data_IF_458646740497
#
_entry.id   IF_458646740497
#
_cell.length_a   1.000
_cell.length_b   1.000
_cell.length_c   1.000
_cell.angle_alpha   90.00
_cell.angle_beta   90.00
_cell.angle_gamma   90.00
#
_symmetry.space_group_name_H-M   'P 1'
#
loop_
_entity.id
_entity.type
_entity.pdbx_description
1 polymer ?
#
# COMPACT_ATOMS: atom_id res chain seq x y z
N UNK A 1 2.15 -22.61 16.00
CA UNK A 1 3.49 -21.85 15.42
C UNK A 1 2.98 -20.47 15.34
N UNK A 2 3.05 -19.39 16.07
CA UNK A 2 2.74 -18.42 15.80
C UNK A 2 3.34 -17.81 14.96
N UNK A 3 3.26 -17.73 13.76
CA UNK A 3 3.51 -16.92 12.15
C UNK A 3 2.83 -14.88 12.82
N UNK A 4 3.63 -14.02 13.47
CA UNK A 4 3.02 -13.13 14.07
C UNK A 4 3.69 -11.94 14.02
N UNK A 5 4.71 -11.88 13.91
CA UNK A 5 5.31 -10.70 13.92
C UNK A 5 6.63 -10.60 13.47
N UNK A 6 7.62 -10.17 12.72
CA UNK A 6 8.92 -10.03 12.51
C UNK A 6 10.12 -10.42 13.13
N UNK A 7 9.67 -11.09 14.51
CA UNK A 7 10.85 -10.81 15.80
C UNK A 7 10.33 -9.50 16.49
N UNK A 8 9.70 -8.93 15.81
CA UNK A 8 9.94 -6.99 16.79
C UNK A 8 8.25 -7.20 17.67
N UNK A 9 8.63 -7.53 19.33
CA UNK A 9 7.76 -7.18 20.28
C UNK A 9 7.36 -5.77 20.05
N UNK A 10 6.53 -5.26 19.85
CA UNK A 10 5.89 -3.90 19.69
C UNK A 10 4.59 -3.97 20.09
N UNK A 11 4.01 -3.29 21.46
CA UNK A 11 2.77 -2.83 22.00
C UNK A 11 2.13 -1.68 20.64
N UNK A 12 0.99 -1.53 21.05
CA UNK A 12 0.35 -0.27 20.60
C UNK A 12 0.61 1.12 21.19
N UNK A 13 1.14 0.98 22.13
CA UNK A 13 1.63 2.22 22.60
C UNK A 13 3.17 2.66 21.97
N UNK A 14 4.12 1.86 21.51
CA UNK A 14 4.60 2.26 20.69
C UNK A 14 5.09 2.00 19.30
N UNK A 15 3.99 2.00 18.60
CA UNK A 15 3.39 1.66 17.49
C UNK A 15 3.48 3.20 16.92
N UNK A 16 4.07 4.19 16.38
CA UNK A 16 3.25 5.55 15.64
C UNK A 16 2.91 5.29 14.27
N UNK A 17 1.43 5.61 14.51
CA UNK A 17 0.24 5.39 13.78
C UNK A 17 0.24 6.35 12.79
N UNK A 18 0.71 7.34 12.61
CA UNK A 18 1.20 8.42 12.02
C UNK A 18 1.45 8.07 10.02
N UNK A 19 1.08 8.42 9.36
CA UNK A 19 0.69 8.10 8.01
C UNK A 19 2.11 9.11 7.40
N UNK A 20 2.75 8.37 7.09
CA UNK A 20 3.83 9.29 6.59
C UNK A 20 4.25 9.67 5.28
N UNK A 21 3.16 8.91 4.73
CA UNK A 21 2.42 9.58 3.12
C UNK A 21 1.64 10.83 2.91
N UNK A 22 0.74 10.81 3.90
CA UNK A 22 -0.24 11.56 4.14
C UNK A 22 -0.53 12.99 3.85
N UNK A 23 0.81 13.44 2.95
CA UNK A 23 1.19 14.61 2.28
C UNK A 23 1.10 14.82 0.68
N UNK A 24 1.23 13.14 0.27
CA UNK A 24 1.10 12.71 -1.01
C UNK A 24 -0.08 12.35 -1.88
N UNK A 25 -0.57 11.79 -2.78
CA UNK A 25 -1.43 11.14 -3.30
C UNK A 25 -2.13 10.22 -2.37
N UNK A 26 -3.62 10.54 -2.15
CA UNK A 26 -4.30 9.69 -1.30
C UNK A 26 -4.37 8.16 -1.66
N UNK A 27 -3.32 7.60 -1.85
CA UNK A 27 -3.59 6.33 -2.53
C UNK A 27 -5.13 5.56 -1.87
N UNK A 28 -4.95 5.35 -0.69
CA UNK A 28 -6.06 4.95 -0.32
C UNK A 28 -7.46 5.01 -0.88
N UNK A 29 -8.07 6.45 -1.27
CA UNK A 29 -8.56 7.07 -2.12
C UNK A 29 -8.79 6.93 -3.48
N UNK A 30 -7.50 7.09 -3.81
CA UNK A 30 -7.39 6.12 -5.60
C UNK A 30 -7.45 4.89 -5.75
N UNK A 31 -7.37 4.07 -5.05
CA UNK A 31 -7.77 2.99 -5.43
C UNK A 31 -8.67 1.63 -4.58
N UNK A 32 -9.76 3.00 -3.86
CA UNK A 32 -10.97 2.59 -3.44
C UNK A 32 -11.84 3.11 -4.52
N UNK A 33 -12.79 2.12 -5.23
CA UNK A 33 -13.92 2.75 -6.01
C UNK A 33 -15.26 3.25 -4.93
N UNK A 34 -15.06 4.45 -5.24
CA UNK A 34 -16.36 5.63 -4.43
C UNK A 34 -17.62 4.24 -4.85
N UNK A 35 -18.12 3.29 -4.10
CA UNK A 35 -18.83 2.80 -4.37
C UNK A 35 -20.27 3.22 -4.26
N UNK A 36 -21.31 3.77 -5.26
CA UNK A 36 -22.51 4.92 -5.00
C UNK A 36 -23.58 3.67 -4.68
N UNK A 37 -23.37 2.51 -4.24
CA UNK A 37 -24.58 1.85 -3.65
C UNK A 37 -24.86 0.54 -3.98
N UNK A 38 -23.63 -0.26 -3.37
CA UNK A 38 -23.90 -1.69 -3.45
C UNK A 38 -23.96 -2.54 -2.27
N UNK A 39 -25.27 -2.56 -1.60
CA UNK A 39 -26.20 -3.35 -0.49
C UNK A 39 -25.58 -4.89 -0.31
N UNK A 40 -24.52 -5.25 -0.99
CA UNK A 40 -24.27 -6.79 -0.85
C UNK A 40 -22.80 -6.79 -0.62
N UNK A 41 -21.91 -7.55 0.71
CA UNK A 41 -20.59 -7.23 0.37
C UNK A 41 -19.65 -8.36 -0.19
N UNK A 42 -20.44 -9.34 -1.44
CA UNK A 42 -19.84 -11.04 -1.58
C UNK A 42 -19.07 -11.02 -3.00
N UNK A 43 -19.30 -9.59 -3.50
CA UNK A 43 -18.41 -10.07 -4.95
C UNK A 43 -17.26 -9.32 -5.29
N UNK A 44 -16.09 -8.93 -5.18
CA UNK A 44 -15.40 -7.96 -5.83
C UNK A 44 -14.77 -9.05 -7.04
N UNK A 45 -15.58 -8.94 -7.84
CA UNK A 45 -15.37 -8.93 -9.50
C UNK A 45 -14.98 -7.60 -9.70
N UNK A 46 -13.24 -7.58 -10.35
CA UNK A 46 -13.10 -6.33 -10.76
C UNK A 46 -13.02 -6.20 -12.21
N UNK A 47 -14.03 -5.79 -13.15
CA UNK A 47 -14.21 -5.74 -14.47
C UNK A 47 -13.61 -5.11 -14.98
N UNK A 48 -11.88 -5.94 -15.64
CA UNK A 48 -10.93 -5.05 -16.55
C UNK A 48 -11.53 -3.54 -17.69
N UNK A 49 -12.94 -3.39 -17.20
CA UNK A 49 -13.66 -1.76 -17.84
C UNK A 49 -14.09 -0.92 -17.18
N UNK A 50 -13.58 -0.51 -16.26
CA UNK A 50 -13.64 0.87 -14.83
C UNK A 50 -12.09 1.08 -15.29
N UNK A 51 -11.45 1.15 -16.00
CA UNK A 51 -10.03 0.60 -15.96
C UNK A 51 -9.00 2.30 -16.35
N UNK A 52 -9.69 3.04 -17.11
CA UNK A 52 -8.81 4.15 -17.63
C UNK A 52 -9.08 5.42 -16.40
N UNK A 53 -9.06 5.58 -15.44
CA UNK A 53 -8.95 6.63 -14.70
C UNK A 53 -8.40 6.77 -13.49
N UNK A 54 -8.68 5.82 -12.40
CA UNK A 54 -8.44 5.52 -10.97
C UNK A 54 -6.97 4.94 -11.12
N UNK A 55 -7.02 3.83 -12.31
CA UNK A 55 -5.65 2.67 -11.75
C UNK A 55 -4.80 3.81 -12.38
N UNK A 56 -4.06 5.15 -12.93
CA UNK A 56 -3.12 5.91 -13.31
C UNK A 56 -2.90 6.25 -11.77
N UNK A 57 -4.28 6.92 -11.52
CA UNK A 57 -3.52 7.37 -9.79
C UNK A 57 -3.42 6.60 -8.67
N UNK A 58 -4.14 5.67 -8.80
CA UNK A 58 -3.71 4.51 -8.14
C UNK A 58 -2.72 4.26 -8.07
N UNK A 59 -2.11 3.33 -9.31
CA UNK A 59 -0.60 2.92 -9.48
C UNK A 59 0.52 4.19 -8.89
N UNK A 60 0.23 5.31 -9.47
CA UNK A 60 0.98 6.52 -9.10
C UNK A 60 1.11 6.78 -7.66
N UNK A 61 0.16 6.59 -7.06
CA UNK A 61 0.04 6.78 -5.34
C UNK A 61 0.64 5.71 -4.81
N UNK A 62 0.39 4.42 -5.06
CA UNK A 62 1.32 2.87 -4.85
C UNK A 62 2.74 3.05 -5.11
N UNK A 63 3.23 4.11 -6.44
CA UNK A 63 4.65 4.39 -5.97
C UNK A 63 5.03 5.34 -5.37
N UNK A 64 4.37 6.33 -5.09
CA UNK A 64 4.89 7.36 -4.27
C UNK A 64 4.98 6.80 -2.67
N UNK A 65 4.23 6.08 -2.44
CA UNK A 65 4.13 5.52 -1.35
C UNK A 65 4.68 4.92 -0.76
N UNK A 66 5.55 3.70 -2.23
CA UNK A 66 6.62 2.39 -1.93
C UNK A 66 7.88 3.51 -2.15
N UNK A 67 8.23 4.71 -2.66
CA UNK A 67 9.37 5.52 -2.77
C UNK A 67 10.02 5.98 -1.59
N UNK A 68 8.75 6.30 -0.75
CA UNK A 68 8.94 7.11 0.71
C UNK A 68 9.37 6.19 1.63
N UNK A 69 8.40 5.05 1.85
CA UNK A 69 8.96 3.83 2.48
C UNK A 69 10.21 2.97 2.47
N UNK A 70 10.78 2.75 0.88
CA UNK A 70 11.73 2.78 0.89
C UNK A 70 13.00 3.48 1.03
N UNK A 71 12.80 4.94 1.50
CA UNK A 71 14.07 5.92 1.41
C UNK A 71 14.08 5.85 3.25
N UNK A 72 12.83 5.62 3.80
CA UNK A 72 12.89 5.26 5.41
C UNK A 72 13.62 4.03 5.84
N UNK A 73 13.25 2.88 5.00
CA UNK A 73 14.11 1.83 5.19
C UNK A 73 15.64 1.24 4.55
N UNK A 74 16.08 2.69 4.34
CA UNK A 74 17.20 2.42 3.49
C UNK A 74 18.18 1.84 4.03
N UNK A 75 18.53 1.80 6.08
CA UNK A 75 18.71 1.06 6.54
C UNK A 75 18.33 0.04 7.45
N UNK A 76 17.57 -0.78 6.68
CA UNK A 76 16.60 -2.04 7.40
C UNK A 76 17.17 -2.84 7.03
N UNK A 77 17.71 -3.96 7.89
CA UNK A 77 18.55 -4.93 8.13
C UNK A 77 17.97 -5.81 7.19
N UNK A 78 16.71 -6.54 7.23
CA UNK A 78 16.17 -7.47 6.31
C UNK A 78 16.04 -6.94 4.26
N UNK A 79 17.24 -7.51 3.86
CA UNK A 79 17.14 -7.21 2.24
C UNK A 79 16.44 -7.95 1.65
N UNK A 80 15.20 -8.62 2.19
CA UNK A 80 14.22 -9.58 1.53
C UNK A 80 13.05 -8.73 1.17
N UNK A 81 12.71 -7.63 2.20
CA UNK A 81 11.87 -6.81 2.56
C UNK A 81 12.20 -5.50 1.36
N UNK A 82 13.37 -5.29 1.49
CA UNK A 82 14.14 -3.88 0.55
C UNK A 82 13.97 -4.55 -0.91
N UNK A 83 14.34 -5.53 -0.95
CA UNK A 83 13.78 -6.28 -2.51
C UNK A 83 12.29 -6.46 -3.17
N UNK A 84 11.72 -6.95 -1.99
CA UNK A 84 10.15 -7.06 -2.65
C UNK A 84 9.68 -5.05 -2.92
N UNK A 85 10.25 -4.41 -2.04
CA UNK A 85 9.83 -2.73 -2.49
C UNK A 85 10.23 -2.60 -3.89
N UNK A 86 11.26 -2.61 -4.07
CA UNK A 86 11.97 -2.38 -5.20
C UNK A 86 11.58 -3.16 -6.57
N UNK A 87 10.87 -4.65 -5.97
CA UNK A 87 10.00 -5.26 -7.25
C UNK A 87 8.49 -5.00 -7.23
N UNK A 88 7.97 -4.49 -6.60
CA UNK A 88 7.03 -3.97 -6.44
C UNK A 88 6.78 -2.32 -7.25
N UNK A 89 7.67 -1.29 -7.37
CA UNK A 89 8.05 -0.16 -7.57
C UNK A 89 8.03 -0.77 -9.10
N UNK A 90 8.54 -1.42 -9.52
CA UNK A 90 9.00 -2.26 -11.33
C UNK A 90 7.45 -1.90 -11.43
N UNK A 91 6.49 -2.86 -11.18
CA UNK A 91 5.43 -2.92 -11.63
C UNK A 91 3.79 -1.93 -11.67
N UNK A 92 4.16 -1.20 -10.76
CA UNK A 92 3.27 0.51 -10.37
C UNK A 92 3.32 1.33 -11.65
N UNK A 93 4.29 1.16 -12.60
CA UNK A 93 4.54 1.78 -14.39
C UNK A 93 4.75 1.26 -15.28
#
# INVERSE_FOLDING_TARGET
QEDGTLGFECTLEEVDLEDITKNQINTIKACTPEDPGVKNPQIYQVSASYFHGTDHQCLQGIYEDLSTYRAELRNFSDQKVLAAIDEMMKVSI
#
